data_IF_777030821768
#
_entry.id   IF_777030821768
#
_cell.length_a   1.000
_cell.length_b   1.000
_cell.length_c   1.000
_cell.angle_alpha   90.00
_cell.angle_beta   90.00
_cell.angle_gamma   90.00
#
_symmetry.space_group_name_H-M   'P 1'
#
loop_
_entity.id
_entity.type
_entity.pdbx_description
1 polymer ?
#
# COMPACT_ATOMS: atom_id res chain seq x y z
N UNK A 1 11.03 14.21 1.38
CA UNK A 1 10.20 13.13 0.82
C UNK A 1 9.13 13.11 0.81
N UNK A 2 8.07 11.72 -0.08
CA UNK A 2 6.82 11.86 0.07
C UNK A 2 6.18 10.41 0.49
N UNK A 3 5.24 10.76 1.44
CA UNK A 3 4.53 9.74 2.22
C UNK A 3 2.86 9.49 1.14
N UNK A 4 3.33 8.49 0.92
CA UNK A 4 1.96 7.87 0.24
C UNK A 4 1.64 6.87 0.97
N UNK A 5 -0.21 7.15 1.48
CA UNK A 5 -0.70 6.37 2.13
C UNK A 5 -1.84 5.48 1.62
N UNK A 6 -1.87 4.42 2.25
CA UNK A 6 -3.32 4.01 1.71
C UNK A 6 -4.55 3.21 2.47
N UNK A 7 -5.38 3.66 2.37
CA UNK A 7 -6.18 2.44 3.15
C UNK A 7 -7.13 1.75 2.36
N UNK A 8 -6.93 0.48 2.71
CA UNK A 8 -7.82 -0.48 1.99
C UNK A 8 -8.93 -1.03 2.52
N UNK A 9 -10.15 -1.37 1.87
CA UNK A 9 -11.43 -2.07 2.58
C UNK A 9 -11.60 -3.20 1.97
N UNK A 10 -10.95 -4.23 2.14
CA UNK A 10 -11.68 -5.90 2.40
C UNK A 10 -12.95 -6.25 2.25
N UNK A 11 -14.04 -6.64 1.86
CA UNK A 11 -14.96 -7.38 1.82
C UNK A 11 -15.25 -7.91 3.12
N UNK A 12 -14.47 -9.18 3.24
CA UNK A 12 -14.27 -10.26 4.47
C UNK A 12 -12.72 -9.85 4.95
N UNK A 13 -12.76 -10.06 6.19
CA UNK A 13 -11.63 -10.20 6.80
C UNK A 13 -10.63 -11.19 6.35
N UNK A 14 -9.26 -10.96 5.81
CA UNK A 14 -8.62 -11.51 5.44
C UNK A 14 -8.09 -12.02 6.40
N UNK A 15 -8.15 -13.93 6.16
CA UNK A 15 -7.66 -15.02 6.92
C UNK A 15 -5.93 -14.56 6.79
N UNK A 16 -5.15 -15.29 7.29
CA UNK A 16 -3.77 -15.83 7.22
C UNK A 16 -3.25 -15.95 6.07
N UNK A 17 -3.84 -17.22 5.19
CA UNK A 17 -3.28 -16.99 4.35
C UNK A 17 -3.33 -15.83 2.99
N UNK A 18 -4.53 -15.33 3.13
CA UNK A 18 -4.94 -13.98 2.06
C UNK A 18 -4.21 -12.94 2.33
N UNK A 19 -3.82 -12.93 3.74
CA UNK A 19 -3.02 -11.39 4.18
C UNK A 19 -1.38 -12.10 4.07
N UNK A 20 -0.94 -12.87 4.19
CA UNK A 20 0.36 -13.44 3.39
C UNK A 20 0.68 -13.07 2.50
N UNK A 21 -0.47 -13.29 1.37
CA UNK A 21 -0.82 -13.37 -0.45
C UNK A 21 -0.23 -11.55 -0.28
N UNK A 22 -1.15 -10.36 0.48
CA UNK A 22 -1.47 -9.28 0.57
C UNK A 22 0.37 -8.40 0.94
N UNK A 23 1.06 -9.03 1.96
CA UNK A 23 1.93 -8.63 2.51
C UNK A 23 2.79 -8.89 1.11
N UNK A 24 3.04 -10.58 0.72
CA UNK A 24 4.30 -10.93 -0.21
C UNK A 24 4.40 -9.74 -1.44
N UNK A 25 2.79 -10.01 -1.86
CA UNK A 25 3.00 -8.57 -3.15
C UNK A 25 3.23 -7.12 -2.61
N UNK A 26 2.84 -6.87 -1.41
CA UNK A 26 3.60 -5.42 -0.98
C UNK A 26 5.47 -5.74 -1.20
N UNK A 27 5.90 -6.35 -0.23
CA UNK A 27 7.14 -6.76 -0.17
C UNK A 27 7.83 -6.74 -1.53
N UNK A 28 7.42 -7.40 -2.47
CA UNK A 28 7.99 -7.25 -4.12
C UNK A 28 7.82 -6.11 -4.79
N UNK A 29 6.99 -5.10 -4.06
CA UNK A 29 6.79 -3.68 -5.20
C UNK A 29 8.55 -3.10 -5.09
N UNK A 30 8.54 -3.24 -3.33
CA UNK A 30 9.72 -2.49 -2.74
C UNK A 30 11.19 -2.95 -3.44
N UNK A 31 11.29 -4.09 -3.92
CA UNK A 31 12.44 -4.77 -4.64
C UNK A 31 12.63 -4.54 -6.33
N UNK A 32 10.89 -4.13 -6.80
CA UNK A 32 10.98 -4.46 -8.58
C UNK A 32 10.56 -2.51 -8.85
N UNK A 33 10.46 -1.53 -8.05
CA UNK A 33 10.29 -0.03 -8.13
C UNK A 33 11.48 0.76 -7.70
N UNK A 34 12.60 1.47 -8.51
CA UNK A 34 12.87 2.76 -8.04
C UNK A 34 12.39 3.43 -7.14
N UNK A 35 13.30 4.10 -6.25
CA UNK A 35 12.98 5.35 -5.52
C UNK A 35 12.11 4.98 -3.80
N UNK A 36 11.23 3.47 -3.58
CA UNK A 36 11.04 3.56 -2.43
C UNK A 36 11.94 3.24 -1.49
N UNK A 37 11.79 4.16 -0.30
CA UNK A 37 12.86 4.07 0.83
C UNK A 37 12.43 3.11 1.65
N UNK A 38 11.07 2.66 2.09
CA UNK A 38 10.31 2.23 2.78
C UNK A 38 9.06 1.93 3.07
N UNK A 39 8.79 0.90 3.45
CA UNK A 39 6.90 0.14 3.12
C UNK A 39 6.71 -0.62 4.64
N UNK A 40 5.54 -0.30 4.92
CA UNK A 40 5.01 -0.82 5.85
C UNK A 40 3.35 -1.26 5.65
N UNK A 41 3.26 -2.68 6.52
CA UNK A 41 1.69 -2.49 6.32
C UNK A 41 0.63 -3.16 7.49
N UNK A 42 -0.59 -3.22 7.77
CA UNK A 42 -0.92 -3.79 8.87
C UNK A 42 -1.94 -3.88 8.88
N UNK A 43 -3.36 -4.78 9.43
CA UNK A 43 -4.42 -4.74 9.77
C UNK A 43 -4.73 -3.84 10.85
N UNK A 44 -5.93 -3.28 10.55
CA UNK A 44 -6.73 -2.45 11.80
C UNK A 44 -6.94 -3.22 13.05
N UNK A 45 -6.45 -2.61 13.91
CA UNK A 45 -6.65 -3.28 15.14
C UNK A 45 -8.00 -2.25 16.13
N UNK A 46 -8.23 -1.28 15.68
CA UNK A 46 -8.70 -0.29 16.68
C UNK A 46 -10.18 0.23 16.35
N UNK A 47 -10.55 -0.43 15.16
CA UNK A 47 -11.74 -0.59 14.67
C UNK A 47 -12.40 0.93 13.88
N UNK A 48 -11.49 1.30 14.39
CA UNK A 48 -12.29 3.22 13.71
C UNK A 48 -11.87 3.51 12.65
N UNK A 49 -11.48 2.42 11.25
CA UNK A 49 -10.87 2.72 10.29
C UNK A 49 -12.36 2.95 9.21
N UNK A 50 -13.35 2.82 9.93
CA UNK A 50 -14.48 3.39 9.28
C UNK A 50 -15.06 2.09 7.94
N UNK A 51 -14.60 1.20 8.03
CA UNK A 51 -14.81 -0.18 6.96
C UNK A 51 -13.43 -0.30 6.56
N UNK A 52 -12.27 0.57 6.27
CA UNK A 52 -11.26 0.26 6.11
C UNK A 52 -10.34 -0.13 7.01
N UNK A 53 -9.82 -1.63 6.44
CA UNK A 53 -9.21 -2.83 7.29
C UNK A 53 -8.06 -3.26 7.30
N UNK A 54 -7.26 -2.27 6.12
CA UNK A 54 -5.28 -2.85 6.32
C UNK A 54 -5.01 -1.26 5.67
N UNK A 55 -4.10 -0.82 6.47
CA UNK A 55 -3.38 0.44 5.81
C UNK A 55 -2.14 -0.28 5.04
N UNK A 56 -1.54 0.67 4.01
CA UNK A 56 -0.28 0.60 3.83
C UNK A 56 0.54 1.86 3.91
N UNK A 57 1.49 2.19 4.39
CA UNK A 57 2.61 3.50 3.82
C UNK A 57 3.61 3.05 3.19
N UNK A 58 4.08 3.77 2.41
CA UNK A 58 5.38 3.88 1.46
C UNK A 58 6.06 5.12 1.57
N UNK A 59 6.78 5.21 1.64
CA UNK A 59 7.75 6.31 1.71
C UNK A 59 8.98 6.48 0.00
N UNK A 60 8.56 7.57 -0.52
CA UNK A 60 9.63 7.67 -1.75
C UNK A 60 10.64 8.82 -1.63
N UNK A 61 11.37 8.60 -2.43
CA UNK A 61 12.56 10.01 -2.27
C UNK A 61 11.61 11.11 -2.47
N UNK A 62 11.03 11.08 -4.09
CA UNK A 62 10.57 12.40 -3.98
C UNK A 62 8.87 12.45 -5.19
N UNK A 63 8.61 13.53 -5.47
CA UNK A 63 7.35 13.46 -6.41
C UNK A 63 7.29 12.52 -7.66
N UNK A 64 8.87 12.87 -8.15
CA UNK A 64 8.89 11.71 -9.51
C UNK A 64 8.62 10.30 -9.31
N UNK A 65 9.41 10.03 -7.83
CA UNK A 65 9.51 8.41 -7.55
C UNK A 65 8.08 8.09 -7.43
N UNK A 66 7.27 8.70 -6.96
CA UNK A 66 5.81 8.44 -6.55
C UNK A 66 5.13 8.45 -7.94
N UNK A 67 5.49 9.54 -8.79
CA UNK A 67 4.40 9.49 -10.31
C UNK A 67 5.14 8.12 -11.27
N UNK A 68 6.17 7.64 -11.32
CA UNK A 68 6.60 6.81 -11.92
C UNK A 68 5.96 5.56 -11.22
N UNK A 69 5.72 5.30 -9.79
CA UNK A 69 5.14 4.34 -9.55
C UNK A 69 3.98 3.32 -9.73
N UNK A 70 2.90 4.67 -9.99
CA UNK A 70 1.71 4.28 -10.11
C UNK A 70 1.17 3.61 -11.94
N UNK A 71 2.10 3.79 -12.45
CA UNK A 71 1.97 3.25 -13.76
C UNK A 71 2.49 2.09 -14.19
N UNK A 72 3.61 2.05 -13.28
CA UNK A 72 4.77 0.66 -13.14
C UNK A 72 4.02 -0.93 -13.13
N UNK A 73 4.07 -1.50 -13.90
CA UNK A 73 3.38 -2.86 -14.02
C UNK A 73 2.98 -3.46 -12.92
N UNK A 74 4.47 -3.40 -11.78
CA UNK A 74 4.45 -4.34 -10.95
C UNK A 74 3.32 -3.65 -9.78
N UNK A 75 3.40 -2.60 -9.90
CA UNK A 75 2.17 -1.97 -9.02
C UNK A 75 0.42 -2.34 -9.33
N UNK A 76 0.35 -2.19 -10.61
CA UNK A 76 -0.65 -2.22 -11.34
C UNK A 76 -1.23 -4.00 -11.03
N UNK A 77 -0.35 -4.63 -11.38
CA UNK A 77 -0.46 -6.17 -11.28
C UNK A 77 -0.97 -6.09 -9.47
N UNK A 78 -0.34 -5.59 -8.46
CA UNK A 78 -0.64 -5.65 -7.40
C UNK A 78 -1.79 -5.09 -7.23
N UNK A 79 -2.21 -3.78 -7.25
CA UNK A 79 -3.64 -3.72 -7.65
C UNK A 79 -4.59 -4.47 -8.01
N UNK A 80 -4.59 -5.22 -8.82
CA UNK A 80 -5.45 -6.09 -9.53
C UNK A 80 -5.11 -7.69 -8.65
N UNK A 81 -4.17 -8.00 -8.08
CA UNK A 81 -4.47 -9.06 -7.09
C UNK A 81 -5.41 -8.37 -5.59
N UNK A 82 -5.07 -7.43 -5.24
CA UNK A 82 -5.48 -6.98 -4.25
C UNK A 82 -7.15 -6.76 -4.66
N UNK A 83 -7.63 -6.99 -5.67
CA UNK A 83 -9.44 -7.07 -6.25
C UNK A 83 -9.95 -8.12 -5.98
N UNK A 84 -8.97 -8.80 -6.44
CA UNK A 84 -8.88 -10.20 -6.49
C UNK A 84 -9.04 -10.89 -5.30
N UNK A 85 -8.36 -10.68 -4.34
CA UNK A 85 -8.62 -11.16 -3.26
C UNK A 85 -9.70 -10.62 -1.90
N UNK A 86 -10.64 -9.42 -2.98
CA UNK A 86 -11.97 -9.13 -2.42
C UNK A 86 -11.74 -7.69 -1.73
N UNK A 87 -10.56 -6.50 -2.19
CA UNK A 87 -10.66 -5.53 -1.95
C UNK A 87 -11.83 -4.55 -2.57
N UNK A 88 -12.93 -3.69 -2.07
CA UNK A 88 -13.93 -3.27 -2.54
C UNK A 88 -13.45 -1.64 -2.73
N UNK A 89 -13.06 -1.12 -1.71
CA UNK A 89 -12.60 0.23 -1.61
C UNK A 89 -11.14 0.41 -1.29
N UNK A 90 -10.80 1.76 -1.74
CA UNK A 90 -9.51 2.28 -0.86
C UNK A 90 -9.46 3.69 -1.04
N UNK A 91 -8.45 4.47 -0.18
CA UNK A 91 -8.29 5.62 0.09
C UNK A 91 -6.78 6.02 -0.03
N UNK A 92 -6.26 6.89 -1.04
CA UNK A 92 -5.09 7.41 -0.83
C UNK A 92 -5.03 9.04 -0.53
N UNK A 93 -4.11 8.82 1.00
CA UNK A 93 -3.39 10.57 0.64
C UNK A 93 -1.79 10.79 0.81
N UNK A 94 -1.37 11.26 -0.32
CA UNK A 94 0.08 11.44 -0.30
C UNK A 94 0.33 13.10 -0.02
N UNK A 95 1.49 12.78 1.30
CA UNK A 95 1.67 14.74 1.42
C UNK A 95 3.44 14.34 1.17
N UNK A 96 4.24 15.40 1.62
CA UNK A 96 5.44 15.49 1.55
C UNK A 96 5.87 15.39 2.75
N UNK A 97 6.89 14.68 3.26
CA UNK A 97 8.18 14.95 4.50
C UNK A 97 9.41 15.36 4.66
N UNK A 98 9.13 16.10 5.19
CA UNK A 98 10.79 16.30 5.84
C UNK A 98 11.45 15.22 6.11
N UNK A 99 12.70 15.57 5.69
CA UNK A 99 13.52 14.23 6.07
C UNK A 99 13.87 14.45 7.56
N UNK A 100 13.25 14.10 8.63
CA UNK A 100 13.32 14.27 9.72
C UNK A 100 14.89 13.26 10.22
N UNK A 101 16.01 13.93 10.89
CA UNK A 101 16.93 13.55 11.46
C UNK A 101 16.89 12.86 12.27
#
# INVERSE_FOLDING_TARGET
MIQHMVMFQFRETLNDETWSMVEQGASKLSKEIPGILGMQMGRDFSGRGRGFNVGLTVQFVNREALAAYGPHPAHQSYVEHLRQLGMEDLIVIDFETEGNV
#
